data_IF_115834559174
#
_entry.id   IF_115834559174
#
_cell.length_a   1.000
_cell.length_b   1.000
_cell.length_c   1.000
_cell.angle_alpha   90.00
_cell.angle_beta   90.00
_cell.angle_gamma   90.00
#
_symmetry.space_group_name_H-M   'P 1'
#
loop_
_entity.id
_entity.type
_entity.pdbx_description
1 polymer ?
#
# COMPACT_ATOMS: atom_id res chain seq x y z
N UNK A 1 13.26 13.02 3.46
CA UNK A 1 12.01 12.06 3.73
C UNK A 1 12.27 10.90 4.01
N UNK A 2 11.73 9.99 4.49
CA UNK A 2 12.02 8.31 5.13
C UNK A 2 11.59 7.75 4.26
N UNK A 3 12.36 6.48 3.34
CA UNK A 3 11.71 5.57 3.17
C UNK A 3 10.74 4.85 2.64
N UNK A 4 9.44 5.32 2.40
CA UNK A 4 8.37 5.21 1.86
C UNK A 4 7.31 6.24 2.16
N UNK A 5 7.27 7.02 0.76
CA UNK A 5 6.67 8.23 0.59
C UNK A 5 4.53 7.68 1.51
N UNK A 6 4.17 7.99 2.14
CA UNK A 6 2.05 8.11 2.56
C UNK A 6 1.74 7.83 1.08
N UNK A 7 1.90 8.41 0.12
CA UNK A 7 1.37 8.66 -1.14
C UNK A 7 1.73 7.05 -2.11
N UNK A 8 2.86 6.62 -1.69
CA UNK A 8 3.00 5.35 -2.35
C UNK A 8 2.02 3.98 -1.19
N UNK A 9 2.35 4.36 -0.64
CA UNK A 9 1.97 3.44 1.03
C UNK A 9 0.35 3.10 0.59
N UNK A 10 -0.54 4.62 0.49
CA UNK A 10 -1.62 4.90 -0.49
C UNK A 10 -2.15 4.16 -1.57
N UNK A 11 -1.41 4.66 -2.69
CA UNK A 11 -1.57 3.84 -4.09
C UNK A 11 -1.14 2.36 -3.34
N UNK A 12 -0.24 1.74 -2.49
CA UNK A 12 -0.01 0.43 -2.75
C UNK A 12 -1.38 -0.06 -2.55
N UNK A 13 -2.25 0.50 -1.31
CA UNK A 13 -3.80 -0.10 -0.85
C UNK A 13 -4.28 0.15 -1.45
N UNK A 14 -4.30 1.24 -2.68
CA UNK A 14 -5.73 1.27 -3.46
C UNK A 14 -6.13 0.19 -4.34
N UNK A 15 -4.25 -0.43 -5.17
CA UNK A 15 -4.26 -1.47 -5.71
C UNK A 15 -5.06 -2.29 -5.27
N UNK A 16 -4.77 -2.69 -4.25
CA UNK A 16 -5.17 -4.17 -3.13
C UNK A 16 -6.62 -3.82 -2.84
N UNK A 17 -6.96 -3.03 -2.64
CA UNK A 17 -8.75 -2.94 -2.31
C UNK A 17 -9.31 -2.74 -3.68
N UNK A 18 -8.80 -2.66 -4.94
CA UNK A 18 -9.20 -2.84 -6.14
C UNK A 18 -9.32 -4.38 -6.12
N UNK A 19 -8.33 -5.05 -6.23
CA UNK A 19 -8.25 -6.14 -6.57
C UNK A 19 -9.27 -7.35 -5.33
N UNK A 20 -9.30 -6.69 -4.04
CA UNK A 20 -10.30 -7.29 -3.26
C UNK A 20 -11.69 -6.94 -3.17
N UNK A 21 -11.91 -5.84 -3.89
CA UNK A 21 -13.22 -5.57 -4.33
C UNK A 21 -13.80 -6.47 -5.66
N UNK A 22 -12.64 -6.92 -6.34
CA UNK A 22 -13.05 -7.72 -7.73
C UNK A 22 -13.32 -9.51 -7.35
N UNK A 23 -12.38 -9.65 -6.34
CA UNK A 23 -12.22 -10.87 -5.90
C UNK A 23 -13.65 -10.95 -4.64
N UNK A 24 -14.20 -10.35 -3.76
CA UNK A 24 -15.29 -10.18 -3.17
C UNK A 24 -16.60 -10.13 -3.83
N UNK A 25 -16.71 -9.27 -4.88
CA UNK A 25 -17.64 -9.23 -6.01
C UNK A 25 -18.49 -10.57 -6.87
N UNK A 26 -16.90 -11.42 -7.12
CA UNK A 26 -17.12 -12.91 -7.33
C UNK A 26 -17.49 -14.26 -6.14
N UNK A 27 -17.42 -13.22 -5.38
CA UNK A 27 -17.36 -14.43 -4.23
C UNK A 27 -19.05 -14.28 -3.30
N UNK A 28 -19.28 -13.05 -3.53
CA UNK A 28 -20.74 -12.50 -2.67
C UNK A 28 -21.66 -11.98 -3.67
N UNK A 29 -23.02 -12.49 -3.86
CA UNK A 29 -23.67 -11.96 -4.31
C UNK A 29 -24.45 -10.20 -3.34
N UNK A 30 -23.84 -10.28 -2.11
CA UNK A 30 -24.22 -9.22 -1.43
C UNK A 30 -24.44 -7.91 -1.95
N UNK A 31 -25.00 -7.68 -1.97
CA UNK A 31 -25.43 -5.92 -2.88
C UNK A 31 -24.30 -5.07 -2.09
N UNK A 32 -23.67 -4.05 -2.78
CA UNK A 32 -22.14 -3.28 -2.23
C UNK A 32 -22.65 -2.01 -1.42
N UNK A 33 -21.81 -2.05 0.21
CA UNK A 33 -22.62 -0.75 0.58
C UNK A 33 -22.63 0.27 -0.18
N UNK A 34 -21.94 0.44 -1.29
CA UNK A 34 -21.45 1.49 -1.66
C UNK A 34 -21.75 1.46 -3.08
N UNK A 35 -21.88 2.41 -4.04
CA UNK A 35 -21.99 2.62 -5.42
C UNK A 35 -21.10 2.27 -5.94
N UNK A 36 -20.81 1.55 -7.00
CA UNK A 36 -19.59 1.33 -7.86
C UNK A 36 -18.53 2.42 -8.40
N UNK A 37 -18.88 3.68 -8.82
CA UNK A 37 -18.91 4.92 -9.06
C UNK A 37 -18.02 5.51 -7.79
N UNK A 38 -18.74 5.45 -6.51
CA UNK A 38 -18.53 6.20 -5.69
C UNK A 38 -17.36 5.28 -4.69
N UNK A 39 -16.72 3.87 -4.75
CA UNK A 39 -16.19 3.06 -4.78
C UNK A 39 -14.54 3.52 -5.18
N UNK A 40 -14.61 3.47 -6.79
CA UNK A 40 -13.86 3.99 -7.63
C UNK A 40 -13.32 5.07 -7.24
N UNK A 41 -14.20 6.49 -7.50
CA UNK A 41 -13.92 7.66 -6.71
C UNK A 41 -13.47 7.30 -5.36
N UNK A 42 -13.66 6.90 -4.25
CA UNK A 42 -12.77 7.13 -3.20
C UNK A 42 -11.27 6.32 -3.65
N UNK A 43 -11.47 5.02 -3.79
CA UNK A 43 -10.05 4.47 -3.90
C UNK A 43 -8.85 5.10 -4.68
N UNK A 44 -9.50 6.37 -6.02
CA UNK A 44 -8.72 6.65 -6.82
C UNK A 44 -8.12 7.98 -5.95
N UNK A 45 -9.13 8.93 -5.17
CA UNK A 45 -8.59 9.68 -4.23
C UNK A 45 -8.02 9.77 -3.18
N UNK A 46 -7.77 8.57 -2.50
CA UNK A 46 -6.73 8.43 -1.45
C UNK A 46 -5.47 8.78 -1.83
N UNK A 47 -4.49 8.20 -2.75
CA UNK A 47 -3.35 8.63 -2.86
C UNK A 47 -3.14 9.91 -3.36
N UNK A 48 -4.32 10.41 -3.98
CA UNK A 48 -3.89 12.64 -4.32
C UNK A 48 -3.76 12.71 -3.42
N UNK A 49 -5.31 12.85 -2.61
CA UNK A 49 -5.18 13.41 -1.20
C UNK A 49 -4.04 13.18 -0.52
N UNK A 50 -3.91 12.75 -0.13
CA UNK A 50 -2.51 11.57 0.68
C UNK A 50 -1.30 12.89 0.36
N UNK A 51 -1.43 12.53 -1.03
CA UNK A 51 -0.16 13.39 -1.62
C UNK A 51 0.34 14.98 -1.56
N UNK A 52 -0.85 15.97 -2.02
CA UNK A 52 -1.42 16.65 -1.90
C UNK A 52 -1.11 17.53 -0.62
N UNK A 53 -1.61 16.55 0.81
CA UNK A 53 -1.42 16.74 2.03
C UNK A 53 -0.57 16.59 2.52
N UNK A 54 0.55 15.69 2.10
CA UNK A 54 1.78 15.88 2.72
C UNK A 54 3.26 16.55 2.09
N UNK A 55 3.03 17.32 0.48
CA UNK A 55 3.42 17.94 -0.24
C UNK A 55 2.82 19.14 0.50
N UNK A 56 1.70 19.62 0.79
CA UNK A 56 1.59 20.87 1.29
C UNK A 56 2.19 21.35 3.16
N UNK A 57 2.12 20.33 3.42
CA UNK A 57 2.55 20.18 4.86
C UNK A 57 4.07 20.25 4.63
N UNK A 58 4.48 19.35 3.62
CA UNK A 58 6.09 19.58 3.58
C UNK A 58 6.47 21.20 2.92
N UNK A 59 6.22 21.83 2.35
CA UNK A 59 6.70 23.19 2.08
C UNK A 59 5.84 24.08 3.05
N UNK A 60 5.31 23.61 4.15
CA UNK A 60 4.85 25.12 5.28
C UNK A 60 5.88 24.68 6.01
N UNK A 61 6.62 23.43 6.72
CA UNK A 61 7.48 23.02 7.54
C UNK A 61 8.57 23.44 6.50
N UNK A 62 9.12 23.43 5.36
CA UNK A 62 10.19 23.61 5.00
C UNK A 62 10.46 25.00 4.51
N UNK A 63 9.45 25.87 4.75
CA UNK A 63 9.50 27.13 4.59
C UNK A 63 10.11 27.85 5.77
N UNK A 64 10.07 27.07 7.14
CA UNK A 64 10.18 27.39 8.64
C UNK A 64 11.22 26.67 8.87
N UNK A 65 11.76 25.55 8.83
CA UNK A 65 12.60 24.61 9.20
C UNK A 65 14.01 24.89 8.21
N UNK A 66 14.99 24.51 8.86
CA UNK A 66 16.32 24.09 8.28
C UNK A 66 16.23 22.97 7.85
N UNK A 67 16.52 22.91 5.85
CA UNK A 67 16.27 21.94 5.09
C UNK A 67 17.78 21.60 4.86
N UNK A 68 18.18 20.56 4.79
CA UNK A 68 19.66 19.81 4.17
C UNK A 68 19.11 19.08 3.46
N UNK A 69 20.32 18.77 2.04
CA UNK A 69 20.02 18.37 0.91
C UNK A 69 21.00 17.18 1.05
N UNK A 70 20.10 15.89 1.24
CA UNK A 70 20.91 14.57 1.40
C UNK A 70 21.43 14.17 -0.05
N UNK A 71 21.66 13.01 -0.67
CA UNK A 71 22.71 12.74 -2.16
C UNK A 71 21.47 12.43 -2.83
N UNK A 72 20.29 12.04 -2.61
CA UNK A 72 19.17 11.80 -3.63
C UNK A 72 18.08 13.04 -3.30
N UNK A 73 17.76 13.37 -1.89
CA UNK A 73 16.40 13.72 -1.22
C UNK A 73 16.89 14.79 0.15
N UNK A 74 15.74 15.61 -0.14
CA UNK A 74 15.97 16.77 0.83
C UNK A 74 15.25 16.42 2.36
N UNK A 75 16.01 16.52 3.41
CA UNK A 75 15.89 16.37 4.76
C UNK A 75 15.15 18.19 5.34
N UNK A 76 13.94 17.53 5.98
CA UNK A 76 14.05 18.38 6.87
C UNK A 76 14.35 18.40 8.44
N UNK A 77 14.66 19.09 9.35
CA UNK A 77 15.04 18.68 10.76
C UNK A 77 14.29 18.20 11.58
N UNK A 78 12.99 18.58 11.40
CA UNK A 78 11.66 18.48 11.65
C UNK A 78 11.40 16.93 12.65
N UNK A 79 11.60 16.24 13.19
CA UNK A 79 11.28 15.04 14.06
C UNK A 79 9.35 14.85 13.98
N UNK A 80 8.86 15.70 14.06
CA UNK A 80 7.43 15.37 14.08
C UNK A 80 6.91 14.82 12.25
N UNK A 81 7.33 15.90 11.60
CA UNK A 81 6.92 15.42 10.34
C UNK A 81 7.71 14.47 9.95
N UNK A 82 8.58 13.83 10.13
CA UNK A 82 9.09 12.72 10.21
C UNK A 82 8.11 11.63 10.47
N UNK A 83 8.29 11.27 12.05
CA UNK A 83 7.22 10.71 12.75
C UNK A 83 5.87 10.01 12.06
N UNK A 84 4.98 11.65 11.72
CA UNK A 84 3.54 11.62 11.40
C UNK A 84 3.56 11.05 9.73
N UNK A 85 4.85 11.14 9.26
CA UNK A 85 4.82 10.46 7.58
C UNK A 85 5.33 8.86 7.51
N UNK A 86 5.94 8.33 8.48
CA UNK A 86 6.13 7.18 9.00
C UNK A 86 4.84 6.44 9.73
N UNK A 87 3.77 7.12 10.84
CA UNK A 87 3.11 6.45 11.19
C UNK A 87 1.75 6.49 10.33
N UNK A 88 1.85 7.37 9.33
CA UNK A 88 0.86 7.27 7.85
C UNK A 88 1.09 6.18 7.54
N UNK A 89 2.06 6.34 6.64
CA UNK A 89 2.82 5.15 5.79
C UNK A 89 2.20 3.47 6.26
N UNK A 90 3.08 3.49 8.15
CA UNK A 90 3.09 2.44 8.34
C UNK A 90 1.23 1.60 8.13
N UNK A 91 0.40 2.81 8.84
CA UNK A 91 -1.20 2.87 9.13
C UNK A 91 -1.07 1.85 7.50
N UNK A 92 -1.07 2.49 6.31
CA UNK A 92 -1.93 2.30 5.03
C UNK A 92 -1.31 0.90 4.72
N UNK A 93 0.22 0.73 5.01
CA UNK A 93 0.47 -0.70 5.05
C UNK A 93 0.09 -1.90 5.52
N UNK A 94 -0.67 -1.73 7.09
CA UNK A 94 -1.11 -2.40 7.85
C UNK A 94 -2.18 -3.08 7.36
N UNK A 95 -2.61 -1.95 6.73
CA UNK A 95 -4.12 -2.20 6.11
C UNK A 95 -4.21 -2.87 5.04
N UNK A 96 -3.54 -2.44 3.93
CA UNK A 96 -3.22 -3.18 2.89
C UNK A 96 -2.86 -4.88 3.17
N UNK A 97 -1.98 -5.02 4.05
CA UNK A 97 -1.64 -6.49 4.64
C UNK A 97 -3.35 -7.55 5.02
N UNK A 98 -3.91 -6.20 5.79
CA UNK A 98 -5.10 -7.08 6.09
C UNK A 98 -5.95 -7.57 4.90
N UNK A 99 -5.90 -6.74 3.89
CA UNK A 99 -6.82 -6.84 2.78
C UNK A 99 -6.51 -7.59 2.01
N UNK A 100 -4.95 -7.87 2.31
CA UNK A 100 -4.04 -8.95 1.00
C UNK A 100 -4.31 -10.40 1.99
N UNK A 101 -4.15 -10.67 2.96
CA UNK A 101 -4.39 -11.75 3.87
C UNK A 101 -5.78 -12.30 2.84
N UNK A 102 -6.75 -11.16 3.47
CA UNK A 102 -8.63 -10.96 3.10
C UNK A 102 -8.75 -11.75 1.87
N UNK A 103 -8.18 -11.13 1.04
CA UNK A 103 -8.01 -11.86 -0.79
C UNK A 103 -7.60 -13.16 -0.97
N UNK A 104 -6.50 -13.55 -0.38
CA UNK A 104 -5.64 -14.73 -0.33
C UNK A 104 -6.95 -15.95 0.11
N UNK A 105 -7.57 -15.55 1.28
CA UNK A 105 -8.48 -16.62 2.04
C UNK A 105 -9.81 -16.56 1.04
N UNK A 106 -10.02 -15.51 0.28
CA UNK A 106 -11.31 -15.81 -0.38
C UNK A 106 -10.86 -16.44 -1.80
N UNK A 107 -9.83 -16.46 -2.27
CA UNK A 107 -8.96 -16.81 -3.89
C UNK A 107 -9.04 -18.65 -3.33
N UNK A 108 -8.12 -18.64 -2.06
CA UNK A 108 -8.25 -20.14 -1.70
C UNK A 108 -9.17 -20.73 -1.32
N UNK A 109 -10.40 -20.19 -0.74
CA UNK A 109 -11.43 -20.73 -0.71
C UNK A 109 -12.09 -21.33 -1.86
N UNK A 110 -12.35 -20.51 -2.93
CA UNK A 110 -12.60 -20.65 -4.48
C UNK A 110 -11.96 -21.70 -4.86
N UNK A 111 -10.54 -21.85 -4.84
CA UNK A 111 -9.74 -22.91 -5.48
C UNK A 111 -10.02 -24.38 -5.09
N UNK A 112 -10.17 -24.15 -3.42
CA UNK A 112 -10.53 -25.51 -2.81
C UNK A 112 -11.61 -25.71 -3.38
N UNK A 113 -12.93 -24.99 -3.26
CA UNK A 113 -14.32 -25.42 -4.03
C UNK A 113 -14.37 -25.51 -5.33
N UNK A 114 -13.61 -25.06 -6.69
CA UNK A 114 -13.14 -25.54 -7.50
C UNK A 114 -12.54 -27.02 -7.68
N UNK A 115 -12.06 -27.02 -6.91
CA UNK A 115 -10.89 -28.52 -7.18
C UNK A 115 -11.69 -29.26 -7.19
N UNK A 116 -12.65 -29.34 -5.73
CA UNK A 116 -13.90 -30.64 -5.37
C UNK A 116 -14.84 -30.71 -6.82
N UNK A 117 -15.72 -29.83 -7.55
CA UNK A 117 -15.76 -29.97 -8.14
C UNK A 117 -15.54 -30.67 -10.22
N UNK A 118 -14.34 -30.72 -9.99
CA UNK A 118 -13.64 -30.81 -11.12
C UNK A 118 -14.10 -30.21 -12.80
N UNK A 119 -14.04 -28.69 -11.92
CA UNK A 119 -14.15 -28.02 -13.33
C UNK A 119 -13.36 -27.68 -13.79
N UNK A 120 -12.60 -27.97 -15.39
CA UNK A 120 -11.24 -27.14 -15.74
C UNK A 120 -11.48 -26.07 -16.20
N UNK A 121 -12.00 -24.99 -15.74
CA UNK A 121 -11.98 -23.82 -15.83
C UNK A 121 -11.39 -22.92 -14.95
N UNK A 122 -10.33 -23.95 -14.10
CA UNK A 122 -9.47 -23.10 -13.17
C UNK A 122 -7.98 -22.78 -14.23
N UNK A 123 -7.86 -22.60 -15.26
CA UNK A 123 -7.08 -22.25 -15.66
C UNK A 123 -6.47 -20.90 -15.96
N UNK A 124 -7.49 -19.80 -15.79
CA UNK A 124 -7.56 -18.78 -15.76
C UNK A 124 -6.72 -18.23 -14.43
N UNK A 125 -7.28 -18.92 -13.22
CA UNK A 125 -6.82 -18.33 -12.51
C UNK A 125 -5.97 -18.31 -11.22
N UNK A 126 -4.82 -19.52 -11.71
CA UNK A 126 -3.40 -19.45 -11.34
C UNK A 126 -2.61 -18.19 -11.05
N UNK A 127 -2.81 -17.31 -12.32
CA UNK A 127 -2.21 -16.52 -12.67
C UNK A 127 -2.02 -15.05 -12.22
N UNK A 128 -3.44 -14.97 -11.55
CA UNK A 128 -3.40 -14.03 -10.54
C UNK A 128 -3.57 -13.91 -9.64
N UNK A 129 -3.42 -15.68 -8.61
CA UNK A 129 -2.95 -15.93 -7.70
C UNK A 129 -1.32 -15.51 -7.10
N UNK A 130 -0.70 -15.91 -8.46
CA UNK A 130 0.91 -15.45 -7.94
C UNK A 130 1.20 -14.39 -8.29
N UNK A 131 0.41 -13.37 -8.91
CA UNK A 131 0.76 -12.19 -8.61
C UNK A 131 -0.34 -11.18 -8.07
N UNK A 132 -1.14 -11.43 -6.99
CA UNK A 132 -1.64 -11.39 -5.61
C UNK A 132 -0.54 -12.04 -4.85
N UNK A 133 -0.04 -12.88 -4.78
CA UNK A 133 1.26 -13.69 -3.82
C UNK A 133 2.62 -12.83 -3.73
N UNK A 134 2.72 -12.84 -4.81
CA UNK A 134 4.24 -11.35 -4.99
C UNK A 134 4.05 -10.17 -4.79
N UNK A 135 3.37 -9.84 -4.96
CA UNK A 135 2.57 -8.43 -4.90
C UNK A 135 2.47 -8.07 -3.39
N UNK A 136 1.65 -9.29 -2.28
CA UNK A 136 1.89 -9.87 -1.16
C UNK A 136 3.63 -9.47 -0.55
N UNK A 137 4.20 -10.53 -1.16
CA UNK A 137 5.81 -10.25 -0.56
C UNK A 137 6.27 -9.29 -0.37
N UNK A 138 6.16 -7.93 -1.21
CA UNK A 138 6.62 -6.55 -1.84
C UNK A 138 5.77 -5.49 -0.65
N UNK A 139 4.80 -5.96 -0.41
CA UNK A 139 3.96 -5.11 0.47
C UNK A 139 4.46 -5.75 2.15
N UNK A 140 4.76 -6.77 2.08
CA UNK A 140 5.52 -7.32 3.56
C UNK A 140 6.69 -6.91 3.83
N UNK A 141 7.34 -6.81 2.63
CA UNK A 141 9.06 -6.31 3.11
C UNK A 141 8.67 -4.72 3.22
N UNK A 142 7.92 -4.15 2.19
CA UNK A 142 7.67 -2.48 2.75
C UNK A 142 6.97 -2.58 3.74
N UNK A 143 6.33 -3.60 4.81
CA UNK A 143 5.62 -3.39 5.99
C UNK A 143 7.08 -3.14 7.19
N UNK A 144 7.59 -4.09 6.95
CA UNK A 144 8.94 -4.35 7.59
C UNK A 144 9.75 -3.53 7.86
N UNK A 145 10.10 -3.06 6.67
CA UNK A 145 10.80 -1.29 6.54
C UNK A 145 10.46 -0.52 6.87
N UNK A 146 8.79 -0.21 6.87
CA UNK A 146 8.52 0.73 7.28
C UNK A 146 8.56 1.23 8.95
N UNK A 147 8.36 -0.50 10.02
CA UNK A 147 8.20 -0.64 10.96
C UNK A 147 9.83 -0.38 11.73
N UNK A 148 10.83 -0.57 10.70
CA UNK A 148 12.35 -0.39 11.47
C UNK A 148 12.63 0.98 10.92
N UNK A 149 11.77 1.47 10.05
CA UNK A 149 12.19 3.10 10.49
C UNK A 149 11.64 3.84 11.03
N UNK A 150 10.70 3.65 11.88
CA UNK A 150 10.23 3.99 13.06
C UNK A 150 10.95 3.91 14.13
N UNK A 151 11.81 2.58 14.00
CA UNK A 151 12.89 2.70 15.47
C UNK A 151 14.48 2.93 15.08
N UNK A 152 14.97 2.75 14.03
CA UNK A 152 16.37 3.11 13.44
C UNK A 152 16.59 3.87 12.43
N UNK A 153 16.59 5.34 12.65
CA UNK A 153 16.45 6.19 11.51
C UNK A 153 18.30 6.70 10.67
N UNK A 154 18.88 5.52 11.26
CA UNK A 154 19.99 5.85 10.61
C UNK A 154 20.52 4.52 9.45
N UNK A 155 19.52 3.85 8.55
CA UNK A 155 19.83 2.92 8.19
C UNK A 155 19.67 3.21 6.55
N UNK A 156 20.87 2.89 5.47
CA UNK A 156 21.17 3.47 4.27
C UNK A 156 19.97 2.76 3.59
N UNK A 157 19.80 1.13 3.79
CA UNK A 157 19.02 0.31 3.45
C UNK A 157 18.01 0.45 2.46
N UNK A 158 16.88 1.34 3.64
CA UNK A 158 15.53 1.45 2.61
C UNK A 158 15.72 2.88 2.11
N UNK A 159 16.82 3.44 2.00
CA UNK A 159 16.79 4.70 0.62
C UNK A 159 17.41 4.38 -0.44
N UNK A 160 18.29 3.45 -0.29
CA UNK A 160 18.86 2.96 -1.74
C UNK A 160 17.63 2.31 -2.50
N UNK A 161 16.49 1.54 -1.93
CA UNK A 161 15.27 0.78 -2.95
C UNK A 161 14.63 1.55 -3.38
N UNK A 162 13.77 2.83 -2.42
CA UNK A 162 13.32 4.04 -2.85
C UNK A 162 14.20 4.36 -4.05
N UNK A 163 14.99 4.92 -3.88
CA UNK A 163 15.79 5.72 -4.76
C UNK A 163 16.44 5.02 -6.28
N UNK A 164 16.28 3.72 -6.13
CA UNK A 164 16.54 2.79 -7.51
C UNK A 164 14.76 2.36 -7.80
N UNK A 165 14.05 2.43 -7.50
CA UNK A 165 12.49 2.73 -8.00
C UNK A 165 11.54 3.68 -7.99
N UNK A 166 12.11 5.16 -8.32
CA UNK A 166 11.93 6.17 -9.29
C UNK A 166 12.17 6.20 -10.53
#
# INVERSE_FOLDING_TARGET
>A
MLAFSPALSALALSLVLTVWRLAWLVHSDSAPLLSPSQFDALVVAIPYVTFILFTVAGAIVGAHSTVSRSNFYCITDNTRMKTASAAVSAIYLFTTCVFLVWTITLVYRRYRESRKFGREQIGTDVPLFIRVLSFGIFVFLALILSVIAIINWTMVVPDVLVAACE
#
